data_IF_733597376438
#
_entry.id   IF_733597376438
#
_cell.length_a   1.000
_cell.length_b   1.000
_cell.length_c   1.000
_cell.angle_alpha   90.00
_cell.angle_beta   90.00
_cell.angle_gamma   90.00
#
_symmetry.space_group_name_H-M   'P 1'
#
loop_
_entity.id
_entity.type
_entity.pdbx_description
1 polymer ?
#
# COMPACT_ATOMS: atom_id res chain seq x y z
N UNK A 1 6.73 5.27 4.11
CA UNK A 1 6.38 4.70 2.77
C UNK A 1 5.53 5.54 2.75
N UNK A 2 5.19 5.35 0.97
CA UNK A 2 3.84 6.68 0.54
C UNK A 2 2.96 5.40 -0.02
N UNK A 3 1.87 5.38 0.39
CA UNK A 3 0.48 4.65 -0.27
C UNK A 3 -0.20 5.48 -0.97
N UNK A 4 -0.45 5.72 -2.57
CA UNK A 4 -1.51 6.08 -3.26
C UNK A 4 -2.40 5.24 -4.30
N UNK A 5 -3.45 5.79 -4.43
CA UNK A 5 -4.65 5.07 -4.78
C UNK A 5 -4.93 5.58 -6.41
N UNK A 6 -4.77 5.69 -7.51
CA UNK A 6 -4.97 6.23 -8.76
C UNK A 6 -6.16 5.77 -9.49
N UNK A 7 -7.05 6.30 -9.51
CA UNK A 7 -8.23 5.70 -10.53
C UNK A 7 -8.66 6.25 -11.32
N UNK A 8 -8.46 7.26 -12.26
CA UNK A 8 -8.46 7.49 -13.62
C UNK A 8 -7.36 7.08 -14.83
N UNK A 9 -6.20 6.78 -14.08
CA UNK A 9 -5.09 5.89 -14.83
C UNK A 9 -5.49 3.83 -14.84
N UNK A 10 -6.60 3.71 -14.05
CA UNK A 10 -6.54 2.37 -13.88
C UNK A 10 -7.16 1.77 -15.24
N UNK A 11 -6.33 0.45 -15.79
CA UNK A 11 -6.99 0.22 -16.91
C UNK A 11 -8.27 -0.92 -16.70
N UNK A 12 -9.26 -0.90 -18.22
CA UNK A 12 -11.02 -0.87 -18.13
C UNK A 12 -10.48 -2.95 -17.18
N UNK A 13 -11.80 -2.85 -16.22
CA UNK A 13 -11.90 -3.99 -15.53
C UNK A 13 -11.30 -3.67 -13.99
N UNK A 14 -10.63 -2.63 -13.69
CA UNK A 14 -9.63 -2.24 -12.45
C UNK A 14 -10.39 -0.97 -11.54
N UNK A 15 -10.65 -0.93 -10.47
CA UNK A 15 -11.07 -0.01 -10.06
C UNK A 15 -9.76 1.67 -9.41
N UNK A 16 -8.67 0.69 -9.70
CA UNK A 16 -7.48 1.55 -9.10
C UNK A 16 -6.19 1.00 -9.36
N UNK A 17 -5.39 1.88 -9.77
CA UNK A 17 -3.89 1.46 -9.69
C UNK A 17 -3.25 1.86 -8.25
N UNK A 18 -2.88 1.22 -7.63
CA UNK A 18 -2.53 1.24 -6.10
C UNK A 18 -1.01 1.32 -6.15
N UNK A 19 -0.17 1.89 -5.61
CA UNK A 19 1.27 2.44 -5.86
C UNK A 19 1.55 2.51 -4.49
N UNK A 20 3.22 1.97 -3.89
CA UNK A 20 3.84 2.07 -3.47
C UNK A 20 5.13 2.59 -3.42
N UNK A 21 5.46 3.71 -2.76
CA UNK A 21 6.54 3.99 -2.53
C UNK A 21 7.71 4.52 -1.62
N UNK A 22 8.83 4.38 -1.23
CA UNK A 22 9.42 4.75 -0.36
C UNK A 22 10.19 6.01 -0.78
N UNK A 23 10.77 6.84 0.06
CA UNK A 23 11.77 7.96 0.24
C UNK A 23 13.45 7.31 0.49
N UNK A 24 13.78 7.39 -0.60
CA UNK A 24 15.40 7.34 -0.30
C UNK A 24 16.11 8.56 -0.90
N UNK A 25 16.91 9.05 -0.18
CA UNK A 25 17.55 10.01 -0.22
C UNK A 25 17.02 11.54 -0.87
N UNK A 26 15.46 11.40 -0.24
CA UNK A 26 14.82 12.82 -0.65
C UNK A 26 14.22 12.59 -2.05
N UNK A 27 14.19 11.16 -2.67
CA UNK A 27 13.43 10.91 -3.69
C UNK A 27 12.80 9.80 -3.47
N UNK A 28 11.59 10.22 -4.13
CA UNK A 28 10.52 9.56 -4.24
C UNK A 28 10.71 8.62 -5.17
N UNK A 29 10.91 6.70 -4.74
CA UNK A 29 10.96 5.49 -5.72
C UNK A 29 9.60 4.65 -5.79
N UNK A 30 9.35 4.50 -6.42
CA UNK A 30 8.24 3.31 -6.54
C UNK A 30 8.96 1.86 -6.42
N UNK A 31 8.17 1.48 -5.26
CA UNK A 31 8.14 -0.47 -4.87
C UNK A 31 7.19 -0.99 -5.56
N UNK A 32 6.20 -0.64 -5.83
CA UNK A 32 4.85 -1.92 -6.15
C UNK A 32 3.99 -0.42 -7.25
N UNK A 33 3.78 -1.29 -7.98
CA UNK A 33 2.44 -0.46 -8.73
C UNK A 33 1.26 -1.86 -9.09
N UNK A 34 0.02 -2.23 -8.48
CA UNK A 34 -0.42 -3.13 -8.05
C UNK A 34 -2.14 -2.53 -8.78
N UNK A 35 -2.34 -3.38 -9.61
CA UNK A 35 -4.15 -3.29 -10.44
C UNK A 35 -5.06 -3.72 -9.31
N UNK A 36 -6.00 -2.76 -8.78
CA UNK A 36 -7.08 -3.78 -8.20
C UNK A 36 -7.97 -3.53 -8.51
N UNK A 37 -8.67 -4.62 -8.42
CA UNK A 37 -9.96 -5.01 -8.99
C UNK A 37 -11.36 -4.04 -8.17
N UNK A 38 -11.10 -4.32 -6.93
CA UNK A 38 -12.11 -2.92 -6.30
C UNK A 38 -10.73 -2.90 -5.24
N UNK A 39 -11.30 -1.62 -4.30
CA UNK A 39 -11.30 -0.90 -3.26
C UNK A 39 -11.49 -1.26 -1.63
N UNK A 40 -11.98 -2.58 -1.51
CA UNK A 40 -12.71 -2.84 -0.74
C UNK A 40 -11.58 -3.41 0.91
N UNK A 41 -11.50 -3.49 1.98
CA UNK A 41 -10.62 -4.02 2.78
C UNK A 41 -10.36 -5.32 2.69
N UNK A 42 -10.96 -6.66 1.88
CA UNK A 42 -10.78 -7.47 1.68
C UNK A 42 -9.32 -7.40 0.38
N UNK A 43 -9.96 -7.06 -0.31
CA UNK A 43 -8.38 -6.66 -1.53
C UNK A 43 -7.09 -6.07 -0.81
N UNK A 44 -7.04 -4.90 -0.18
CA UNK A 44 -6.32 -4.18 0.90
C UNK A 44 -5.47 -5.49 1.42
N UNK A 45 -5.98 -6.52 2.11
CA UNK A 45 -5.60 -7.16 3.00
C UNK A 45 -5.17 -8.52 2.69
N UNK A 46 -5.20 -8.45 1.30
CA UNK A 46 -4.35 -10.05 0.29
C UNK A 46 -3.18 -8.71 -0.23
N UNK A 47 -3.30 -7.87 -0.66
CA UNK A 47 -2.27 -7.13 -1.17
C UNK A 47 -1.26 -6.96 0.04
N UNK A 48 -1.07 -6.00 1.66
CA UNK A 48 -0.65 -6.32 2.50
C UNK A 48 -0.06 -7.28 3.14
N UNK A 49 -0.97 -8.56 3.17
CA UNK A 49 -0.56 -9.89 3.71
C UNK A 49 0.46 -10.07 2.76
N UNK A 50 0.29 -10.31 1.24
CA UNK A 50 1.56 -10.37 0.12
C UNK A 50 2.76 -9.69 0.84
N UNK A 51 2.42 -8.01 0.54
CA UNK A 51 3.48 -7.51 0.78
C UNK A 51 4.81 -8.03 2.06
N UNK A 52 3.71 -7.87 3.15
CA UNK A 52 4.61 -8.35 4.40
C UNK A 52 5.48 -9.30 4.44
N UNK A 53 5.26 -10.72 3.57
CA UNK A 53 5.45 -12.10 2.88
C UNK A 53 6.82 -11.53 2.43
N UNK A 54 7.03 -10.94 1.13
CA UNK A 54 8.22 -10.45 0.32
C UNK A 54 8.81 -9.56 0.62
N UNK A 55 8.53 -8.29 0.82
CA UNK A 55 9.63 -7.27 1.40
C UNK A 55 10.02 -7.83 2.66
N UNK A 56 11.38 -6.80 2.70
CA UNK A 56 11.77 -7.39 3.77
C UNK A 56 12.12 -6.49 4.92
N UNK A 57 11.94 -6.57 5.53
CA UNK A 57 11.03 -5.82 7.44
C UNK A 57 12.34 -4.78 7.63
N UNK A 58 13.66 -4.50 6.98
CA UNK A 58 13.83 -3.17 7.48
C UNK A 58 13.21 -2.40 6.38
N UNK A 59 13.41 -2.60 5.18
CA UNK A 59 12.24 -1.57 4.38
C UNK A 59 10.64 -1.58 4.69
N UNK A 60 10.02 -2.30 5.75
CA UNK A 60 8.77 -2.12 6.08
C UNK A 60 8.75 -1.23 7.50
N UNK A 61 10.03 -1.45 8.02
CA UNK A 61 10.06 -0.55 9.57
C UNK A 61 10.61 0.69 9.58
N UNK A 62 10.19 1.60 8.56
CA UNK A 62 10.32 3.31 8.20
C UNK A 62 8.52 3.28 9.18
N UNK A 63 8.70 3.65 10.24
CA UNK A 63 7.66 4.24 10.95
C UNK A 63 6.45 4.95 10.70
N UNK A 64 6.71 6.01 9.74
CA UNK A 64 5.45 7.09 8.72
C UNK A 64 5.70 6.29 7.59
N UNK A 65 4.06 5.62 7.69
CA UNK A 65 3.27 5.29 6.08
C UNK A 65 2.71 6.82 6.25
N UNK A 66 2.26 6.78 5.06
CA UNK A 66 1.21 8.03 4.36
C UNK A 66 0.52 7.44 3.58
N UNK A 67 -0.94 7.76 3.62
CA UNK A 67 -1.76 7.00 2.92
C UNK A 67 -2.88 8.13 2.97
N UNK A 68 -3.92 7.40 1.92
CA UNK A 68 -5.34 8.46 2.10
C UNK A 68 -6.25 8.02 3.24
N UNK A 69 -6.82 8.84 3.40
CA UNK A 69 -7.55 8.78 4.71
C UNK A 69 -9.36 7.46 4.14
N UNK A 70 -8.90 6.63 3.35
CA UNK A 70 -9.82 5.26 2.73
C UNK A 70 -9.69 4.75 4.06
N UNK A 71 -10.85 3.85 4.55
CA UNK A 71 -10.86 3.65 6.03
C UNK A 71 -10.11 2.07 5.71
N UNK A 72 -11.32 1.04 4.30
CA UNK A 72 -10.37 -0.39 4.01
C UNK A 72 -8.76 0.07 4.13
N UNK A 73 -8.66 0.80 3.38
CA UNK A 73 -6.72 0.91 3.56
C UNK A 73 -6.45 1.28 4.96
N UNK A 74 -6.48 1.85 5.60
CA UNK A 74 -5.91 2.27 6.75
C UNK A 74 -6.38 1.01 7.76
N UNK A 75 -7.82 0.33 7.73
CA UNK A 75 -7.64 -0.90 8.32
C UNK A 75 -6.85 -2.35 7.87
N UNK A 76 -6.74 -2.30 6.67
CA UNK A 76 -5.64 -3.11 6.13
C UNK A 76 -4.28 -3.10 7.08
N UNK A 77 -4.05 -1.89 6.92
CA UNK A 77 -2.13 -1.30 7.18
C UNK A 77 -1.99 -1.61 8.58
N UNK A 78 -2.83 -1.26 9.46
CA UNK A 78 -3.12 -1.47 10.75
C UNK A 78 -2.54 -2.71 10.99
N UNK A 79 -3.90 -3.76 10.24
CA UNK A 79 -3.68 -4.98 10.84
C UNK A 79 -2.21 -5.91 10.22
N UNK A 80 -1.51 -5.30 8.92
CA UNK A 80 -0.36 -6.08 9.32
C UNK A 80 1.03 -5.30 8.98
N UNK A 81 0.61 -3.50 9.50
CA UNK A 81 2.52 -3.32 9.67
C UNK A 81 1.98 -2.05 11.01
N UNK A 82 1.41 -2.37 11.39
CA UNK A 82 1.12 -1.64 12.99
C UNK A 82 0.73 -2.62 13.97
N UNK A 83 2.01 -3.12 14.09
CA UNK A 83 1.98 -4.07 15.58
C UNK A 83 2.08 -2.95 16.62
N UNK A 84 1.50 -2.90 17.53
CA UNK A 84 1.17 -2.12 18.58
C UNK A 84 2.50 -3.11 19.64
N UNK A 85 3.53 -1.66 20.48
CA UNK A 85 4.47 -2.52 21.03
C UNK A 85 4.42 -3.81 21.84
#
# INVERSE_FOLDING_TARGET
MICDGTFRSAPKNFEQIFTLQCNVRNKNLPLLYCFMKTKNEYSYNKLFEWLSKEIKEEVIKEKNIILDFERASMNALKKFFTSSK
#
